data_IF_146528264579
#
_entry.id   IF_146528264579
#
_cell.length_a   1.000
_cell.length_b   1.000
_cell.length_c   1.000
_cell.angle_alpha   90.00
_cell.angle_beta   90.00
_cell.angle_gamma   90.00
#
_symmetry.space_group_name_H-M   'P 1'
#
loop_
_entity.id
_entity.type
_entity.pdbx_description
1 polymer ?
#
# COMPACT_ATOMS: atom_id res chain seq x y z
N UNK A 1 -0.46 -40.25 33.49
CA UNK A 1 -0.49 -38.78 33.35
C UNK A 1 0.47 -38.00 32.59
N UNK A 2 1.63 -38.09 33.06
CA UNK A 2 2.91 -37.38 32.49
C UNK A 2 3.09 -37.42 30.85
N UNK A 3 2.89 -38.32 30.44
CA UNK A 3 3.22 -38.56 29.05
C UNK A 3 2.08 -37.96 28.44
N UNK A 4 1.13 -37.96 28.62
CA UNK A 4 -0.10 -36.90 27.80
C UNK A 4 0.34 -35.07 27.92
N UNK A 5 0.45 -34.88 28.80
CA UNK A 5 1.44 -33.30 29.47
C UNK A 5 2.32 -33.15 28.44
N UNK A 6 4.01 -34.15 28.00
CA UNK A 6 4.88 -34.00 26.78
C UNK A 6 4.11 -33.46 26.10
N UNK A 7 3.34 -34.97 25.49
CA UNK A 7 2.56 -34.90 23.64
C UNK A 7 1.60 -33.35 23.57
N UNK A 8 0.91 -33.17 24.78
CA UNK A 8 0.55 -31.82 24.77
C UNK A 8 1.57 -30.64 24.47
N UNK A 9 2.55 -30.59 25.52
CA UNK A 9 3.78 -29.23 25.24
C UNK A 9 4.41 -29.21 23.75
N UNK A 10 4.59 -30.64 23.06
CA UNK A 10 5.10 -30.69 22.12
C UNK A 10 4.04 -30.37 20.82
N UNK A 11 3.28 -30.73 20.83
CA UNK A 11 1.79 -29.92 19.76
C UNK A 11 1.63 -28.50 19.94
N UNK A 12 2.08 -28.09 21.31
CA UNK A 12 1.87 -26.77 21.39
C UNK A 12 3.00 -25.82 20.77
N UNK A 13 4.08 -26.35 20.86
CA UNK A 13 5.56 -26.08 20.56
C UNK A 13 5.44 -26.29 19.08
N UNK A 14 5.28 -27.15 18.03
CA UNK A 14 4.51 -26.96 16.76
C UNK A 14 4.00 -25.88 16.28
N UNK A 15 2.89 -26.03 17.10
CA UNK A 15 1.73 -24.73 16.53
C UNK A 15 2.25 -24.00 16.69
N UNK A 16 3.02 -22.93 17.57
CA UNK A 16 4.06 -21.68 17.53
C UNK A 16 4.95 -21.83 16.27
N UNK A 17 5.83 -22.46 16.14
CA UNK A 17 6.99 -22.31 15.20
C UNK A 17 6.09 -22.23 14.35
N UNK A 18 4.81 -22.90 13.76
CA UNK A 18 3.94 -22.57 12.69
C UNK A 18 3.46 -21.50 12.42
N UNK A 19 3.09 -21.00 13.62
CA UNK A 19 2.42 -19.03 13.52
C UNK A 19 3.64 -18.30 13.13
N UNK A 20 4.51 -18.04 13.82
CA UNK A 20 5.86 -17.72 13.23
C UNK A 20 6.61 -17.74 12.17
N UNK A 21 6.16 -18.67 11.27
CA UNK A 21 6.43 -18.76 10.20
C UNK A 21 5.80 -18.06 9.24
N UNK A 22 4.42 -18.56 9.58
CA UNK A 22 3.23 -18.09 8.95
C UNK A 22 3.24 -16.08 8.65
N UNK A 23 3.58 -15.85 10.20
CA UNK A 23 4.11 -14.25 10.72
C UNK A 23 4.82 -13.91 9.73
N UNK A 24 5.95 -14.02 9.52
CA UNK A 24 7.58 -13.99 9.04
C UNK A 24 6.67 -14.19 7.63
N UNK A 25 5.93 -14.76 6.54
CA UNK A 25 5.96 -15.11 5.58
C UNK A 25 4.79 -13.97 4.81
N UNK A 26 4.25 -13.60 5.65
CA UNK A 26 3.40 -12.29 5.97
C UNK A 26 3.80 -11.18 5.66
N UNK A 27 5.03 -11.04 6.51
CA UNK A 27 5.68 -9.80 6.98
C UNK A 27 6.92 -9.66 5.39
N UNK A 28 6.89 -10.79 5.16
CA UNK A 28 7.82 -10.54 3.70
C UNK A 28 6.87 -10.24 2.46
N UNK A 29 5.70 -10.51 2.20
CA UNK A 29 4.48 -10.00 1.27
C UNK A 29 4.31 -8.48 1.47
N UNK A 30 4.07 -8.04 2.49
CA UNK A 30 4.04 -6.43 2.99
C UNK A 30 5.26 -5.70 2.56
N UNK A 31 6.35 -6.02 3.08
CA UNK A 31 7.47 -5.02 2.63
C UNK A 31 7.70 -5.23 1.08
N UNK A 32 7.71 -6.50 0.27
CA UNK A 32 7.61 -6.62 -1.15
C UNK A 32 6.39 -5.30 -2.03
N UNK A 33 5.16 -5.54 -1.33
CA UNK A 33 4.20 -5.12 -1.82
C UNK A 33 4.55 -3.54 -1.57
N UNK A 34 5.10 -3.06 -0.47
CA UNK A 34 5.57 -0.93 -0.39
C UNK A 34 6.33 -1.07 -1.14
N UNK A 35 7.34 -1.47 -1.78
CA UNK A 35 8.95 -1.50 -2.58
C UNK A 35 8.18 -1.29 -3.93
N UNK A 36 7.15 -2.31 -4.60
CA UNK A 36 6.71 -1.91 -5.58
C UNK A 36 5.58 -0.66 -5.54
N UNK A 37 4.77 -0.51 -4.61
CA UNK A 37 3.71 0.67 -5.06
C UNK A 37 4.74 1.86 -4.94
N UNK A 38 5.90 1.93 -3.92
CA UNK A 38 6.90 3.27 -3.92
C UNK A 38 7.38 3.44 -5.72
N UNK A 39 7.84 2.17 -6.24
CA UNK A 39 8.20 2.35 -7.94
C UNK A 39 7.14 2.46 -8.71
N UNK A 40 5.62 1.86 -8.21
CA UNK A 40 4.65 2.13 -9.21
C UNK A 40 4.51 4.15 -9.13
N UNK A 41 4.71 4.52 -7.93
CA UNK A 41 4.41 6.04 -7.30
C UNK A 41 5.14 6.73 -8.32
N UNK A 42 6.52 6.15 -8.28
CA UNK A 42 7.55 6.99 -9.12
C UNK A 42 7.39 7.26 -10.96
N UNK A 43 7.13 5.81 -11.05
CA UNK A 43 6.88 5.65 -12.49
C UNK A 43 5.53 6.76 -13.05
N UNK A 44 4.63 7.15 -12.19
CA UNK A 44 2.93 7.22 -12.26
C UNK A 44 3.60 9.15 -12.59
N UNK A 45 4.42 9.21 -11.20
CA UNK A 45 5.36 10.78 -11.45
C UNK A 45 6.28 10.91 -12.35
N UNK A 46 6.62 10.16 -13.21
CA UNK A 46 7.46 10.18 -14.39
C UNK A 46 6.46 10.52 -15.71
N UNK A 47 5.63 10.38 -15.27
CA UNK A 47 5.10 10.07 -16.71
C UNK A 47 3.87 11.05 -17.00
N UNK A 48 3.37 11.37 -15.23
CA UNK A 48 1.85 12.14 -15.47
C UNK A 48 2.28 13.46 -16.49
N UNK A 49 3.01 13.88 -16.80
CA UNK A 49 3.54 15.16 -17.22
C UNK A 49 3.35 14.81 -18.81
N UNK A 50 4.25 13.40 -19.42
CA UNK A 50 3.90 13.16 -20.38
C UNK A 50 2.74 12.71 -21.27
N UNK A 51 2.52 11.44 -20.61
CA UNK A 51 1.23 10.57 -20.93
C UNK A 51 0.36 10.73 -19.88
N UNK A 52 -0.85 11.13 -19.24
CA UNK A 52 -1.55 11.04 -18.23
C UNK A 52 -2.56 9.94 -18.11
N UNK A 53 -2.67 9.26 -19.36
CA UNK A 53 -3.35 8.06 -19.44
C UNK A 53 -2.73 7.23 -19.08
N UNK A 54 -1.53 7.11 -19.21
CA UNK A 54 -0.37 5.75 -18.91
C UNK A 54 -0.38 5.82 -17.06
N UNK A 55 -0.31 7.19 -16.73
CA UNK A 55 -0.10 7.67 -15.43
C UNK A 55 -1.24 6.80 -14.63
N UNK A 56 -2.50 6.48 -15.16
CA UNK A 56 -3.82 6.01 -14.22
C UNK A 56 -3.96 4.95 -14.23
N UNK A 57 -3.58 4.65 -15.62
CA UNK A 57 -3.33 2.86 -15.68
C UNK A 57 -2.26 2.92 -14.76
N UNK A 58 -1.18 2.88 -14.53
CA UNK A 58 -0.37 2.94 -13.49
C UNK A 58 -0.65 3.06 -12.10
N UNK A 59 -1.31 3.74 -11.70
CA UNK A 59 -1.80 4.09 -10.50
C UNK A 59 -2.79 3.04 -10.44
N UNK A 60 -4.02 2.24 -11.04
CA UNK A 60 -4.85 1.32 -11.19
C UNK A 60 -3.63 -0.07 -10.57
N UNK A 61 -2.40 -0.11 -11.18
CA UNK A 61 -1.90 -1.38 -10.35
C UNK A 61 -1.90 -1.20 -9.03
N UNK A 62 -2.06 -0.43 -8.34
CA UNK A 62 -1.52 -0.44 -6.75
C UNK A 62 -2.59 -1.02 -6.56
N UNK A 63 -3.13 -2.57 -5.91
CA UNK A 63 -4.18 -2.97 -6.04
C UNK A 63 -5.37 -3.12 -4.58
N UNK A 64 -4.47 -1.84 -3.44
CA UNK A 64 -5.05 -1.76 -2.39
C UNK A 64 -4.38 -0.09 -1.64
N UNK A 65 -5.05 0.73 -2.60
CA UNK A 65 -4.72 2.14 -2.14
C UNK A 65 -5.17 2.56 -1.13
N UNK A 66 -6.26 1.84 -0.77
CA UNK A 66 -6.65 2.68 0.86
C UNK A 66 -6.05 2.34 2.26
N UNK A 67 -5.19 0.72 1.71
CA UNK A 67 -4.25 0.66 2.56
C UNK A 67 -2.88 1.72 2.51
N UNK A 68 -2.73 2.78 2.02
CA UNK A 68 -1.66 3.96 2.28
C UNK A 68 -1.97 4.07 3.03
N UNK A 69 -0.18 4.26 3.64
CA UNK A 69 -0.77 5.31 4.91
C UNK A 69 0.93 6.42 4.41
N UNK A 70 0.38 8.12 5.18
CA UNK A 70 1.26 8.98 5.14
C UNK A 70 1.65 9.55 4.06
N UNK A 71 3.20 9.38 4.07
CA UNK A 71 3.36 9.74 2.15
C UNK A 71 3.27 9.10 1.18
N UNK A 72 2.69 7.78 0.92
CA UNK A 72 2.33 6.81 -0.21
C UNK A 72 0.99 7.64 -0.42
N UNK A 73 0.24 7.50 0.59
CA UNK A 73 -1.46 7.60 0.59
C UNK A 73 -1.30 9.32 -0.20
N UNK A 74 -1.02 10.45 -0.01
CA UNK A 74 -1.15 11.36 -0.31
C UNK A 74 -0.44 11.65 -1.76
N UNK A 75 0.77 11.10 -2.00
CA UNK A 75 1.21 11.14 -3.23
C UNK A 75 0.53 10.30 -4.10
N UNK A 76 -0.11 8.79 -4.06
CA UNK A 76 -1.44 8.29 -4.75
C UNK A 76 -2.16 9.52 -4.84
N UNK A 77 -2.79 9.89 -3.98
CA UNK A 77 -4.04 11.24 -3.90
C UNK A 77 -4.08 12.14 -4.84
N UNK A 78 -2.40 13.03 -5.13
CA UNK A 78 -1.60 14.09 -5.36
C UNK A 78 -1.67 13.30 -6.98
N UNK A 79 -1.47 12.78 -7.51
CA UNK A 79 -1.10 11.99 -8.75
C UNK A 79 -2.55 11.91 -9.39
N UNK A 80 -3.00 10.71 -8.95
CA UNK A 80 -4.46 10.20 -9.22
C UNK A 80 -5.01 11.60 -9.69
N UNK A 81 -5.45 12.46 -8.48
CA UNK A 81 -5.74 13.88 -8.66
C UNK A 81 -5.11 14.77 -9.74
N UNK A 82 -4.02 15.27 -10.02
CA UNK A 82 -3.79 15.97 -10.94
C UNK A 82 -3.60 14.81 -12.74
N UNK A 83 -3.57 13.35 -12.44
CA UNK A 83 -4.06 12.90 -13.87
C UNK A 83 -5.62 12.78 -14.42
N UNK A 84 -6.33 12.91 -13.30
CA UNK A 84 -7.82 13.11 -13.33
C UNK A 84 -7.99 14.44 -14.33
N UNK A 85 -7.66 15.38 -13.47
CA UNK A 85 -7.82 16.66 -13.96
C UNK A 85 -7.03 17.01 -15.14
N UNK A 86 -6.16 16.39 -15.57
CA UNK A 86 -5.62 16.34 -17.00
C UNK A 86 -6.34 15.77 -17.64
N UNK A 87 -6.90 14.37 -17.87
CA UNK A 87 -7.69 14.22 -18.61
C UNK A 87 -9.27 14.46 -18.54
N UNK A 88 -9.22 15.59 -17.60
CA UNK A 88 -10.72 15.67 -17.76
C UNK A 88 -12.19 14.90 -17.63
N UNK A 89 -11.58 14.06 -16.90
CA UNK A 89 -12.18 13.15 -16.36
C UNK A 89 -13.23 13.46 -14.57
N UNK A 90 -13.98 13.93 -14.90
CA UNK A 90 -14.85 14.64 -13.78
C UNK A 90 -13.80 14.77 -12.27
N UNK A 91 -14.36 16.29 -11.78
CA UNK A 91 -13.58 16.57 -10.09
C UNK A 91 -12.84 15.33 -9.42
N UNK A 92 -12.15 15.26 -8.93
CA UNK A 92 -10.93 14.73 -7.78
C UNK A 92 -12.15 14.64 -6.42
N UNK A 93 -12.50 13.56 -6.15
CA UNK A 93 -13.31 13.61 -4.85
C UNK A 93 -13.10 14.71 -3.52
N UNK A 94 -13.32 15.29 -2.86
CA UNK A 94 -13.30 15.92 -1.81
C UNK A 94 -13.11 15.43 -0.85
N UNK A 95 -12.38 13.86 -0.63
CA UNK A 95 -12.00 13.27 0.38
C UNK A 95 -10.41 12.90 0.06
N UNK A 96 -10.08 12.71 -1.48
CA UNK A 96 -8.55 12.97 -1.28
C UNK A 96 -8.31 13.72 -1.96
N UNK A 97 -8.42 15.23 -1.94
CA UNK A 97 -8.12 16.68 -1.85
C UNK A 97 -7.67 16.98 -0.41
N UNK A 98 -8.58 16.36 0.18
CA UNK A 98 -8.12 16.53 1.79
C UNK A 98 -7.19 15.95 2.11
N UNK A 99 -7.00 14.65 2.00
CA UNK A 99 -5.77 13.89 2.12
C UNK A 99 -4.47 14.38 1.82
N UNK A 100 -4.25 14.86 0.52
CA UNK A 100 -3.19 15.52 0.32
C UNK A 100 -3.21 16.64 0.77
N UNK A 101 -3.49 17.61 1.08
CA UNK A 101 -3.79 18.66 2.16
C UNK A 101 -3.33 18.70 3.13
N UNK A 102 -3.99 17.36 3.82
CA UNK A 102 -3.71 17.24 5.31
C UNK A 102 -1.82 17.23 5.25
N UNK A 103 -1.70 16.08 4.99
CA UNK A 103 0.00 16.01 4.70
C UNK A 103 0.88 16.94 4.46
N UNK A 104 0.29 17.53 3.35
CA UNK A 104 1.75 18.28 2.34
C UNK A 104 1.21 19.72 3.50
N UNK A 105 0.46 20.26 4.33
CA UNK A 105 -0.05 21.63 4.84
C UNK A 105 0.99 21.27 6.32
N UNK A 106 0.73 19.57 6.86
CA UNK A 106 1.70 19.80 8.25
C UNK A 106 3.16 19.75 7.81
N UNK A 107 3.56 19.28 6.44
CA UNK A 107 4.96 19.00 6.03
C UNK A 107 6.27 20.30 5.88
N UNK A 108 4.99 21.40 4.90
CA UNK A 108 5.57 22.47 4.49
C UNK A 108 5.29 23.66 5.80
#
# INVERSE_FOLDING_TARGET
MSIEFTFKSSIMKNRQTTILYVLLCCACLFSCQRDNTTKLLELAEAQIWENPDSTLQILEQISSPEKLKGKEQADYALLLTQAKYRYNILAPSDSLINITIDYYKKKG
#
